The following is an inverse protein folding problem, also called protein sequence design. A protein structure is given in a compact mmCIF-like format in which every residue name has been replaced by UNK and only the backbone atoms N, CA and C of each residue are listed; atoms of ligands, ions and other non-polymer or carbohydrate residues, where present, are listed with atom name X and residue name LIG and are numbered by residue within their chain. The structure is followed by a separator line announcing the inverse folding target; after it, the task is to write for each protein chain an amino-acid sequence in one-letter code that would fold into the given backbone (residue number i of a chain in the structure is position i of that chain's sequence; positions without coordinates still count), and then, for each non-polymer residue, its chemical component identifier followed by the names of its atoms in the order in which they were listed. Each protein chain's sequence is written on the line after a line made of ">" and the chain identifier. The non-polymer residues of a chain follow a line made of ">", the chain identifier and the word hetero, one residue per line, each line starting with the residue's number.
data_IF_955342109068
#
_entry.id   IF_955342109068
#
_cell.length_a   1.000
_cell.length_b   1.000
_cell.length_c   1.000
_cell.angle_alpha   90.00
_cell.angle_beta   90.00
_cell.angle_gamma   90.00
#
_symmetry.space_group_name_H-M   'P 1'
#
loop_
_entity.id
_entity.type
_entity.pdbx_description
1 polymer ?
#
# COMPACT_ATOMS: atom_id res chain seq x y z
N UNK A 1 9.82 -8.06 6.62
CA UNK A 1 8.64 -7.89 6.25
C UNK A 1 7.65 -7.77 7.36
N UNK A 2 7.05 -8.85 8.02
CA UNK A 2 6.12 -8.83 9.37
C UNK A 2 6.38 -7.99 10.31
N UNK A 3 7.91 -8.07 10.69
CA UNK A 3 8.78 -6.67 12.02
C UNK A 3 8.46 -5.87 11.30
N UNK A 4 9.11 -5.36 10.21
CA UNK A 4 9.20 -4.48 9.49
C UNK A 4 7.67 -3.51 9.71
N UNK A 5 6.76 -4.02 9.55
CA UNK A 5 4.83 -3.66 9.21
C UNK A 5 4.46 -3.67 10.75
N UNK A 6 4.81 -4.32 11.90
CA UNK A 6 4.90 -4.25 13.21
C UNK A 6 5.57 -2.52 13.23
N UNK A 7 7.06 -1.98 13.06
CA UNK A 7 7.55 -0.99 12.99
C UNK A 7 6.62 0.21 12.60
N UNK A 8 6.64 -0.41 11.20
CA UNK A 8 5.75 1.28 11.13
C UNK A 8 4.57 1.75 11.59
N UNK A 9 3.80 0.08 11.87
CA UNK A 9 2.46 0.56 12.69
C UNK A 9 3.05 1.38 13.72
N UNK A 10 3.72 1.15 14.42
CA UNK A 10 4.55 2.03 15.92
C UNK A 10 4.95 3.22 15.60
N UNK A 11 5.15 3.92 14.49
CA UNK A 11 5.21 5.03 13.71
C UNK A 11 3.89 5.62 14.05
N UNK A 12 2.65 5.13 14.26
CA UNK A 12 1.73 5.55 14.13
C UNK A 12 1.60 6.26 16.06
N UNK A 13 1.72 7.50 16.06
CA UNK A 13 1.75 7.92 17.30
C UNK A 13 0.46 8.96 17.68
N UNK A 14 -0.31 9.87 16.60
CA UNK A 14 -1.35 10.00 16.64
C UNK A 14 -2.86 8.93 16.78
N UNK A 15 -3.17 9.42 18.24
CA UNK A 15 -4.75 8.86 19.04
C UNK A 15 -5.98 8.48 17.92
N UNK A 16 -5.94 9.46 16.87
CA UNK A 16 -7.57 9.40 15.76
C UNK A 16 -6.73 8.47 15.34
N UNK A 17 -5.52 8.25 14.48
CA UNK A 17 -4.92 7.34 13.45
C UNK A 17 -5.04 5.76 14.63
N UNK A 18 -4.83 5.77 15.68
CA UNK A 18 -4.92 4.27 16.34
C UNK A 18 -5.99 3.03 15.87
N UNK A 19 -7.24 4.00 15.37
CA UNK A 19 -8.48 2.88 14.98
C UNK A 19 -7.90 1.96 13.81
N UNK A 20 -7.28 1.97 13.02
CA UNK A 20 -6.58 1.41 12.06
C UNK A 20 -5.07 0.22 12.27
N UNK A 21 -4.65 0.97 13.35
CA UNK A 21 -3.67 -0.02 13.75
C UNK A 21 -4.51 -1.31 14.76
N UNK A 22 -5.58 -0.67 15.38
CA UNK A 22 -6.36 -1.58 16.16
C UNK A 22 -7.17 -2.49 15.45
N UNK A 23 -7.69 -2.15 14.30
CA UNK A 23 -8.50 -2.54 13.53
C UNK A 23 -7.99 -3.98 12.96
N UNK A 24 -6.47 -3.92 12.46
CA UNK A 24 -5.53 -5.56 12.47
C UNK A 24 -5.81 -6.77 13.33
N UNK A 25 -5.97 -5.85 14.68
CA UNK A 25 -6.43 -7.00 15.72
C UNK A 25 -7.24 -7.43 16.15
N UNK A 26 -8.78 -6.78 15.35
CA UNK A 26 -9.99 -7.09 15.70
C UNK A 26 -10.48 -8.08 14.59
N UNK A 27 -9.91 -8.19 13.58
CA UNK A 27 -10.23 -9.57 12.90
C UNK A 27 -9.42 -10.21 12.99
N UNK A 28 -9.07 -11.42 13.51
CA UNK A 28 -8.07 -13.21 13.42
C UNK A 28 -8.08 -13.29 11.92
N UNK A 29 -8.78 -13.58 10.70
CA UNK A 29 -8.82 -13.94 9.63
C UNK A 29 -8.22 -13.03 9.04
N UNK A 30 -8.69 -11.51 8.77
CA UNK A 30 -7.87 -10.46 7.81
C UNK A 30 -6.21 -10.59 7.34
N UNK A 31 -5.59 -10.22 9.32
CA UNK A 31 -3.99 -10.02 8.92
C UNK A 31 -3.57 -11.12 8.52
N UNK A 32 -3.36 -12.74 8.79
CA UNK A 32 -3.30 -13.51 8.04
C UNK A 32 -3.18 -13.87 6.90
N UNK A 33 -4.31 -13.35 5.96
CA UNK A 33 -4.64 -12.95 4.69
C UNK A 33 -4.04 -12.03 3.84
N UNK A 34 -3.94 -11.04 4.26
CA UNK A 34 -3.02 -9.51 4.46
C UNK A 34 -1.71 -10.27 4.17
N UNK A 35 -1.04 -10.77 5.10
CA UNK A 35 0.57 -11.45 4.97
C UNK A 35 0.91 -12.50 4.18
N UNK A 36 -0.36 -13.08 3.83
CA UNK A 36 -0.09 -14.32 2.87
C UNK A 36 -0.08 -14.00 1.30
N UNK A 37 -1.16 -13.09 1.02
CA UNK A 37 -1.59 -12.69 -0.20
C UNK A 37 -0.58 -12.50 -1.01
N UNK A 38 -0.80 -12.63 -2.46
CA UNK A 38 -0.03 -12.16 -3.76
C UNK A 38 -0.43 -10.23 -3.78
N UNK A 39 0.27 -9.45 -4.52
CA UNK A 39 -0.38 -8.31 -4.29
C UNK A 39 -0.72 -8.33 -5.49
N UNK A 40 -0.73 -9.14 -6.75
CA UNK A 40 -1.01 -8.91 -8.00
C UNK A 40 -1.47 -10.22 -8.45
N UNK A 41 -1.99 -10.55 -9.12
CA UNK A 41 -2.21 -12.10 -10.26
C UNK A 41 -0.92 -12.53 -10.69
N UNK A 42 -0.36 -11.83 -11.90
CA UNK A 42 0.81 -11.95 -12.88
C UNK A 42 2.14 -10.53 -13.14
N UNK A 43 1.45 -9.88 -12.08
CA UNK A 43 2.45 -8.34 -12.35
C UNK A 43 3.46 -8.32 -11.19
N UNK A 44 3.35 -7.24 -10.48
CA UNK A 44 4.66 -6.90 -9.36
C UNK A 44 3.84 -7.45 -8.25
N UNK A 45 4.96 -8.34 -7.64
CA UNK A 45 4.82 -8.58 -6.27
C UNK A 45 3.53 -10.47 -6.38
N UNK A 46 3.47 -10.73 -7.03
CA UNK A 46 2.39 -11.51 -7.73
C UNK A 46 2.92 -13.55 -6.77
N UNK A 47 3.46 -13.02 -5.91
CA UNK A 47 4.05 -13.91 -4.87
C UNK A 47 3.31 -14.53 -3.78
N UNK A 48 3.48 -15.53 -2.95
CA UNK A 48 2.87 -15.34 -1.36
C UNK A 48 3.70 -14.53 -0.82
N UNK A 49 3.19 -13.96 0.56
CA UNK A 49 3.94 -11.95 0.74
C UNK A 49 3.63 -10.97 0.21
N UNK A 50 3.45 -10.95 -1.52
CA UNK A 50 3.85 -10.10 -1.77
C UNK A 50 3.06 -8.32 -1.95
N UNK A 51 1.96 -8.91 -1.07
CA UNK A 51 0.83 -7.95 -0.82
C UNK A 51 1.30 -6.71 0.36
N UNK A 52 1.80 -7.61 1.75
CA UNK A 52 2.75 -7.27 2.50
C UNK A 52 4.07 -6.82 1.90
N UNK A 53 4.43 -7.12 1.10
CA UNK A 53 6.09 -6.92 1.13
C UNK A 53 5.30 -5.45 0.04
N UNK A 54 4.66 -5.35 -0.43
CA UNK A 54 4.41 -3.97 -1.53
C UNK A 54 3.88 -3.15 -0.31
N UNK A 55 3.03 -3.39 0.96
CA UNK A 55 2.18 -1.74 0.82
C UNK A 55 3.00 -1.60 2.54
N UNK A 56 4.53 -2.25 2.76
CA UNK A 56 5.94 -1.96 3.76
C UNK A 56 6.43 -1.13 2.75
N UNK A 57 6.80 -1.63 1.78
CA UNK A 57 7.85 -0.88 1.21
C UNK A 57 7.19 0.96 0.59
N UNK A 58 5.46 0.43 0.19
CA UNK A 58 4.55 1.89 -0.06
C UNK A 58 4.33 2.71 0.74
N UNK A 59 4.30 2.19 2.06
CA UNK A 59 4.44 3.08 3.36
C UNK A 59 5.53 3.53 4.23
N UNK A 60 6.55 2.64 3.80
CA UNK A 60 8.07 3.26 4.39
C UNK A 60 8.62 4.43 3.35
N UNK A 61 8.33 4.40 2.22
CA UNK A 61 8.88 5.31 1.23
C UNK A 61 7.64 6.66 1.18
N UNK A 62 6.42 6.38 1.72
CA UNK A 62 5.35 7.35 1.45
C UNK A 62 6.30 8.46 2.66
N UNK A 63 5.92 7.61 3.94
CA UNK A 63 6.92 8.37 5.19
C UNK A 63 7.87 9.19 4.86
N UNK A 64 9.05 8.45 3.74
CA UNK A 64 9.97 8.90 4.37
C UNK A 64 9.91 10.43 2.97
N UNK A 65 9.31 10.12 1.95
CA UNK A 65 8.79 11.45 1.37
C UNK A 65 8.74 12.64 1.68
N UNK A 66 7.30 11.85 2.71
CA UNK A 66 6.87 13.52 3.43
C UNK A 66 7.05 13.87 4.26
N UNK A 67 8.43 13.40 5.36
CA UNK A 67 9.55 13.72 6.06
C UNK A 67 10.38 14.63 5.39
N UNK A 68 11.13 14.36 3.97
CA UNK A 68 11.78 14.59 3.52
C UNK A 68 11.03 15.98 2.85
N UNK A 69 9.96 16.20 2.28
CA UNK A 69 8.98 17.44 2.37
C UNK A 69 8.69 18.24 3.67
N UNK A 70 9.52 18.65 4.81
CA UNK A 70 9.16 18.79 5.43
C UNK A 70 7.68 19.31 6.10
N UNK A 71 6.62 18.24 5.54
CA UNK A 71 5.10 17.89 6.00
C UNK A 71 5.18 18.05 6.94
N UNK A 72 3.91 18.14 7.62
CA UNK A 72 3.35 18.10 9.37
C UNK A 72 3.20 16.93 9.90
N UNK A 73 3.42 16.53 11.07
CA UNK A 73 3.70 14.92 11.68
C UNK A 73 2.39 14.56 11.43
N UNK A 74 1.36 15.13 11.31
CA UNK A 74 -0.36 14.56 10.90
C UNK A 74 0.11 13.85 9.29
N UNK A 75 0.45 14.88 8.43
CA UNK A 75 0.41 14.55 6.78
C UNK A 75 1.26 13.36 6.58
N UNK A 76 2.32 13.40 7.42
CA UNK A 76 3.61 11.84 7.89
C UNK A 76 2.60 11.30 7.41
N UNK A 77 2.36 10.71 9.09
CA UNK A 77 1.75 10.08 10.22
C UNK A 77 0.06 9.35 8.66
N UNK A 78 -0.53 10.03 8.50
CA UNK A 78 -1.22 10.09 7.32
C UNK A 78 -0.58 9.24 5.84
N UNK A 79 -0.02 9.80 5.37
CA UNK A 79 1.06 9.19 4.11
C UNK A 79 0.93 7.67 4.49
N UNK A 80 1.98 7.77 5.68
CA UNK A 80 2.37 6.25 6.13
C UNK A 80 1.43 5.42 6.38
N UNK A 81 0.20 5.92 7.21
CA UNK A 81 -1.20 5.45 6.93
C UNK A 81 -1.38 4.68 5.77
N UNK A 82 -2.09 5.57 4.99
CA UNK A 82 -2.28 5.22 3.65
C UNK A 82 -1.67 4.41 2.97
N UNK A 83 -0.38 4.47 2.74
CA UNK A 83 0.97 3.59 1.98
C UNK A 83 0.43 1.94 2.83
N UNK A 84 0.18 1.75 4.19
CA UNK A 84 0.04 0.52 4.44
C UNK A 84 -1.12 0.17 3.56
N UNK A 85 -2.31 0.73 4.36
CA UNK A 85 -3.82 0.21 3.87
C UNK A 85 -4.58 0.32 2.25
N UNK A 86 -3.52 0.73 1.48
CA UNK A 86 -3.93 1.31 0.02
C UNK A 86 -4.52 0.45 -1.08
N UNK A 87 -4.32 -0.79 -0.41
CA UNK A 87 -4.48 -2.20 -1.13
C UNK A 87 -4.64 -3.08 -0.32
N UNK A 88 -5.77 -3.03 0.90
CA UNK A 88 -5.77 -4.03 1.70
C UNK A 88 -7.49 -4.87 1.33
N UNK A 89 -7.71 -3.73 0.37
CA UNK A 89 -8.63 -4.17 -0.25
C UNK A 89 -9.02 -5.35 -1.51
N UNK A 90 -7.69 -5.37 -1.52
CA UNK A 90 -7.27 -7.00 -2.16
C UNK A 90 -7.50 -8.05 -1.35
N UNK A 91 -7.75 -8.09 -0.36
CA UNK A 91 -8.25 -9.40 0.75
C UNK A 91 -9.46 -9.58 0.68
N UNK A 92 -10.25 -8.86 0.05
CA UNK A 92 -11.69 -8.88 0.23
C UNK A 92 -12.40 -10.28 -0.78
N UNK A 93 -11.87 -10.36 -1.92
CA UNK A 93 -12.24 -11.66 -2.95
C UNK A 93 -11.32 -12.73 -2.25
N UNK A 94 -10.87 -12.73 -1.65
CA UNK A 94 -9.81 -14.22 -1.06
C UNK A 94 -10.88 -14.72 -0.04
N UNK A 95 -11.15 -13.66 0.73
CA UNK A 95 -12.17 -13.82 2.00
C UNK A 95 -13.55 -14.32 1.66
N UNK A 96 -13.78 -14.12 0.86
CA UNK A 96 -15.27 -14.05 -0.15
C UNK A 96 -15.12 -15.83 -0.83
N UNK A 97 -13.59 -16.01 -1.16
CA UNK A 97 -13.95 -17.21 -2.47
C UNK A 97 -13.16 -18.74 -1.83
N UNK A 98 -12.72 -18.31 -0.17
CA UNK A 98 -12.24 -19.57 0.17
C UNK A 98 -10.70 -19.59 0.24
N UNK A 99 -10.25 -18.30 -0.12
CA UNK A 99 -8.84 -18.48 -0.42
C UNK A 99 -8.14 -18.22 -1.95
N UNK A 100 -8.96 -18.37 -2.70
CA UNK A 100 -8.51 -18.24 -4.10
C UNK A 100 -8.23 -16.80 -4.41
N UNK A 101 -7.61 -16.11 -5.21
CA UNK A 101 -6.84 -14.49 -5.35
C UNK A 101 -7.90 -14.56 -6.79
N UNK A 102 -8.98 -13.58 -6.53
CA UNK A 102 -9.48 -13.02 -7.61
C UNK A 102 -9.06 -11.73 -8.26
N UNK A 103 -9.17 -11.26 -9.16
CA UNK A 103 -8.67 -9.36 -10.01
C UNK A 103 -10.44 -8.60 -9.68
N UNK A 104 -10.50 -7.92 -9.22
CA UNK A 104 -11.17 -7.07 -8.73
C UNK A 104 -10.61 -5.58 -8.18
N UNK A 105 -11.86 -4.90 -8.59
CA UNK A 105 -11.69 -3.58 -7.98
C UNK A 105 -11.94 -3.40 -6.67
N UNK A 106 -10.39 -3.72 -6.00
CA UNK A 106 -10.36 -3.89 -5.11
C UNK A 106 -9.58 -2.32 -4.54
N UNK A 107 -9.64 -0.81 -5.00
CA UNK A 107 -9.95 -0.23 -4.85
C UNK A 107 -11.03 0.52 -4.37
N UNK A 108 -11.95 0.08 -4.85
CA UNK A 108 -13.37 -0.20 -4.40
C UNK A 108 -13.89 -0.95 -3.29
N UNK A 109 -13.20 -1.83 -2.81
CA UNK A 109 -13.43 -3.23 -1.80
C UNK A 109 -12.17 -2.35 -0.33
N UNK A 110 -11.52 -1.82 -0.52
CA UNK A 110 -10.90 -0.70 0.58
C UNK A 110 -12.13 -0.42 1.64
N UNK A 111 -13.37 0.12 0.91
CA UNK A 111 -14.11 0.54 1.99
C UNK A 111 -14.89 -0.51 2.51
N UNK A 112 -15.12 -1.50 2.18
CA UNK A 112 -15.64 -2.94 2.91
C UNK A 112 -14.63 -3.22 3.89
N UNK A 113 -13.36 -3.05 3.85
CA UNK A 113 -12.43 -3.59 4.50
C UNK A 113 -12.24 -2.82 6.00
N UNK A 114 -12.17 -1.23 5.29
CA UNK A 114 -11.99 -0.18 6.13
C UNK A 114 -13.38 0.65 7.11
N UNK A 115 -14.42 -0.16 6.54
CA UNK A 115 -15.35 0.87 6.87
C UNK A 115 -15.51 1.41 8.17
N UNK A 116 -15.40 0.61 9.53
CA UNK A 116 -15.26 0.55 10.75
C UNK A 116 -14.17 1.29 11.23
N UNK A 117 -12.74 1.53 10.81
CA UNK A 117 -11.87 2.41 11.50
C UNK A 117 -12.16 3.71 10.26
N UNK A 118 -12.41 3.74 9.53
CA UNK A 118 -12.71 5.15 8.36
C UNK A 118 -13.75 5.68 8.95
N UNK A 119 -14.95 5.48 9.60
CA UNK A 119 -16.04 5.85 10.33
C UNK A 119 -15.77 6.72 11.49
N UNK A 120 -14.40 6.15 12.56
CA UNK A 120 -14.03 6.47 13.78
C UNK A 120 -13.49 7.51 13.38
N UNK A 121 -12.43 7.82 12.43
CA UNK A 121 -11.49 8.98 11.67
C UNK A 121 -12.82 10.35 11.54
N UNK A 122 -13.64 9.69 10.46
CA UNK A 122 -14.70 10.84 9.95
C UNK A 122 -15.70 11.60 11.28
N UNK A 123 -15.74 10.60 12.05
CA UNK A 123 -16.48 10.99 13.59
C UNK A 123 -15.36 12.21 14.80
N UNK A 124 -14.08 11.70 14.47
CA UNK A 124 -13.43 12.73 15.44
C UNK A 124 -12.28 13.51 14.47
N UNK A 125 -11.79 13.61 13.26
CA UNK A 125 -11.03 14.46 12.76
C UNK A 125 -11.59 14.01 11.13
N UNK A 126 -12.61 14.46 10.49
CA UNK A 126 -13.13 14.99 9.10
C UNK A 126 -12.41 15.40 7.93
N UNK A 127 -11.45 16.05 8.44
CA UNK A 127 -10.85 16.68 7.40
C UNK A 127 -9.66 15.78 7.21
N UNK A 128 -9.20 14.90 7.99
CA UNK A 128 -8.19 13.57 7.75
C UNK A 128 -8.67 12.80 7.15
N UNK A 129 -9.75 12.40 7.36
CA UNK A 129 -10.77 11.57 6.81
C UNK A 129 -10.88 11.68 5.24
N UNK A 130 -10.86 12.94 4.88
CA UNK A 130 -10.99 13.43 3.58
C UNK A 130 -9.81 13.22 2.84
N UNK A 131 -8.72 13.52 3.39
CA UNK A 131 -7.37 13.41 2.99
C UNK A 131 -7.08 11.90 2.45
N UNK A 132 -7.31 11.34 3.58
CA UNK A 132 -7.67 9.39 3.69
C UNK A 132 -7.99 8.84 2.61
N UNK A 133 -9.26 9.13 2.86
CA UNK A 133 -10.46 9.00 1.92
C UNK A 133 -9.85 8.93 0.25
N UNK A 134 -8.77 10.30 -0.67
CA UNK A 134 -8.93 10.71 -1.10
C UNK A 134 -7.22 9.75 -1.72
N UNK A 135 -6.76 9.63 -0.85
CA UNK A 135 -5.72 8.93 -1.27
C UNK A 135 -5.86 7.29 -1.82
N UNK A 136 -6.69 6.38 -0.70
CA UNK A 136 -7.55 5.26 -1.09
C UNK A 136 -8.25 5.24 -2.08
N UNK A 137 -9.23 6.04 -2.89
CA UNK A 137 -10.07 6.32 -4.18
C UNK A 137 -9.46 6.07 -5.64
N UNK A 138 -10.28 4.94 -6.21
CA UNK A 138 -9.17 5.41 -7.65
C UNK A 138 -9.08 6.54 -8.13
N UNK A 139 -8.08 6.18 -8.99
CA UNK A 139 -7.75 7.29 -10.08
C UNK A 139 -9.24 8.30 -10.47
N UNK A 140 -9.72 8.94 -10.17
CA UNK A 140 -10.40 10.08 -10.73
C UNK A 140 -10.10 11.44 -10.66
N UNK A 141 -11.21 11.82 -11.64
CA UNK A 141 -10.26 13.14 -12.23
C UNK A 141 -10.59 14.59 -11.49
N UNK A 142 -10.45 14.47 -10.35
CA UNK A 142 -11.10 15.41 -8.94
C UNK A 142 -10.01 16.30 -9.05
N UNK A 143 -10.81 18.02 -9.46
CA UNK A 143 -10.27 19.35 -9.21
C UNK A 143 -9.48 19.74 -7.97
N UNK A 144 -9.37 18.81 -6.72
CA UNK A 144 -8.52 18.79 -5.30
C UNK A 144 -7.57 18.33 -5.79
N UNK A 145 -6.53 18.45 -5.06
CA UNK A 145 -4.98 18.72 -4.75
C UNK A 145 -5.00 18.16 -3.45
N UNK A 146 -4.83 16.85 -3.08
CA UNK A 146 -4.63 16.27 -2.10
C UNK A 146 -3.04 15.48 -2.00
N UNK A 147 -1.73 16.36 -1.27
CA UNK A 147 -0.60 16.01 -1.55
C UNK A 147 0.14 14.85 -1.13
N UNK A 148 -0.27 14.16 0.35
CA UNK A 148 -0.53 12.86 0.62
C UNK A 148 -1.04 11.81 -0.43
N UNK A 149 -1.74 11.94 -0.71
CA UNK A 149 -2.62 11.28 -2.15
C UNK A 149 -1.76 11.00 -3.43
N UNK A 150 -0.72 12.43 -3.50
CA UNK A 150 0.28 12.10 -4.67
C UNK A 150 1.92 11.58 -4.38
N UNK A 151 1.87 11.45 -2.92
CA UNK A 151 3.25 11.09 -2.42
C UNK A 151 2.63 9.28 -2.36
N UNK A 152 1.60 9.14 -1.91
CA UNK A 152 1.46 7.13 -2.14
C UNK A 152 1.34 6.47 -3.48
N UNK A 153 0.91 7.40 -3.82
CA UNK A 153 0.90 7.22 -5.77
C UNK A 153 2.09 6.83 -6.20
N UNK A 154 2.82 8.02 -5.94
CA UNK A 154 4.73 7.76 -6.42
C UNK A 154 5.15 6.35 -5.58
N UNK A 155 5.06 6.64 -4.42
CA UNK A 155 5.52 5.21 -3.26
C UNK A 155 4.95 4.08 -4.23
N UNK A 156 3.65 3.52 -4.57
CA UNK A 156 3.43 2.50 -4.99
C UNK A 156 4.23 2.13 -6.50
N UNK A 157 3.66 3.40 -7.07
CA UNK A 157 4.64 2.98 -8.31
C UNK A 157 6.26 2.55 -8.38
N UNK A 158 6.92 3.39 -7.50
CA UNK A 158 8.29 3.04 -7.33
C UNK A 158 8.75 1.83 -6.58
N UNK A 159 7.53 1.15 -5.58
CA UNK A 159 7.66 -0.64 -5.25
C UNK A 159 7.70 -1.13 -6.31
N UNK A 160 6.13 -1.16 -6.76
CA UNK A 160 5.98 -1.67 -8.04
C UNK A 160 6.73 -1.94 -8.85
N UNK A 161 7.84 -0.31 -9.44
CA UNK A 161 8.65 -1.00 -10.23
C UNK A 161 9.98 -1.32 -10.01
N UNK A 162 9.95 -1.14 -8.92
CA UNK A 162 11.50 -1.67 -8.41
C UNK A 162 11.59 -3.25 -8.16
N UNK A 163 10.39 -4.29 -7.86
CA UNK A 163 10.03 -5.07 -7.89
C UNK A 163 9.94 -5.75 -9.04
N UNK A 164 9.08 -5.22 -9.82
CA UNK A 164 9.28 -5.78 -11.69
C UNK A 164 10.63 -6.22 -12.01
N UNK A 165 11.71 -4.60 -11.88
CA UNK A 165 13.34 -4.77 -12.68
C UNK A 165 14.02 -5.71 -11.63
N UNK A 166 13.95 -6.09 -10.45
CA UNK A 166 14.48 -7.17 -9.29
C UNK A 166 14.17 -8.00 -10.51
N UNK A 167 13.16 -8.80 -10.43
CA UNK A 167 12.25 -9.72 -11.36
C UNK A 167 12.76 -9.80 -12.59
N UNK A 168 13.14 -8.88 -13.06
CA UNK A 168 13.37 -9.37 -14.86
C UNK A 168 15.09 -9.22 -14.99
N UNK A 169 15.60 -8.91 -13.67
CA UNK A 169 17.09 -9.23 -13.81
C UNK A 169 17.32 -10.14 -12.90
N UNK A 170 16.43 -11.08 -12.11
CA UNK A 170 16.79 -12.48 -11.07
C UNK A 170 17.81 -13.49 -12.05
N UNK A 171 18.15 -13.32 -13.20
CA UNK A 171 18.76 -14.45 -13.75
C UNK A 171 19.44 -14.02 -14.36
N UNK A 172 19.67 -12.73 -14.73
CA UNK A 172 20.52 -11.84 -15.73
C UNK A 172 22.09 -11.74 -14.67
N UNK A 173 23.34 -11.94 -15.34
CA UNK A 173 24.42 -11.97 -15.05
C UNK A 173 24.56 -10.23 -14.45
N UNK A 174 25.56 -9.91 -13.06
CA UNK A 174 25.88 -8.52 -12.95
C UNK A 174 25.82 -8.05 -13.92
N UNK A 175 27.11 -8.08 -15.16
CA UNK A 175 27.72 -7.04 -15.97
C UNK A 175 26.28 -6.92 -17.26
N UNK A 176 25.47 -7.39 -17.26
CA UNK A 176 23.71 -7.13 -17.90
C UNK A 176 23.14 -5.96 -17.33
N UNK A 177 23.45 -4.91 -18.25
CA UNK A 177 22.46 -3.19 -17.77
C UNK A 177 21.40 -3.76 -18.38
N UNK A 178 20.86 -4.46 -19.05
CA UNK A 178 19.37 -4.37 -19.94
C UNK A 178 18.89 -5.62 -20.28
N UNK A 179 17.35 -5.90 -20.22
CA UNK A 179 16.95 -7.30 -20.38
C UNK A 179 15.50 -6.95 -21.08
N UNK A 180 14.72 -7.39 -22.13
CA UNK A 180 13.76 -7.14 -22.31
C UNK A 180 12.08 -8.26 -22.10
N UNK A 181 11.51 -8.06 -21.95
CA UNK A 181 10.28 -8.50 -21.57
C UNK A 181 9.25 -7.84 -22.45
N UNK A 182 8.57 -9.08 -22.82
CA UNK A 182 7.50 -8.85 -23.75
C UNK A 182 7.66 -7.20 -24.82
N UNK A 183 7.19 -6.08 -24.99
CA UNK A 183 7.38 -4.95 -25.30
C UNK A 183 8.35 -4.19 -25.30
N UNK A 184 9.13 -4.46 -23.77
CA UNK A 184 9.27 -3.53 -22.57
C UNK A 184 10.77 -3.52 -22.70
N UNK A 185 11.46 -2.69 -22.53
CA UNK A 185 12.95 -3.13 -22.20
C UNK A 185 13.35 -2.11 -20.83
N UNK A 186 13.70 -3.14 -19.84
CA UNK A 186 14.20 -2.94 -18.33
C UNK A 186 15.80 -2.45 -18.46
N UNK A 187 16.04 -1.63 -17.42
CA UNK A 187 17.63 -1.39 -17.50
C UNK A 187 18.08 -1.27 -15.72
N UNK A 188 19.38 -1.73 -15.66
CA UNK A 188 19.86 -1.46 -14.33
C UNK A 188 21.24 -0.89 -14.57
N UNK A 189 21.59 0.05 -13.16
CA UNK A 189 23.21 0.33 -13.32
C UNK A 189 23.95 -0.76 -12.82
N UNK A 190 24.98 -1.30 -13.48
CA UNK A 190 25.99 -2.01 -13.80
C UNK A 190 27.38 -1.08 -13.21
#
# INVERSE_FOLDING_TARGET
>A
MVIEFIELNELVTIDELKCFSEFWKKDPTLLPIFITAPASHKHHHSYPHGLLKHSVETARLSWNQANQLNLSEIECQLALMAGLIHDVGKVFPILKSGGAYCPSEHECQNWAILGVPLGQLAETKYPWYEILCDALTPRANKKIVNRVKKIVRFSDQLSAINDITEQRFSTSPSHHHFTRHHKKKYRRAV
#
